data_IF_134111398716
#
_entry.id   IF_134111398716
#
_cell.length_a   1.000
_cell.length_b   1.000
_cell.length_c   1.000
_cell.angle_alpha   90.00
_cell.angle_beta   90.00
_cell.angle_gamma   90.00
#
_symmetry.space_group_name_H-M   'P 1'
#
loop_
_entity.id
_entity.type
_entity.pdbx_description
1 polymer ?
#
# COMPACT_ATOMS: atom_id res chain seq x y z
N UNK A 1 -12.25 2.37 -6.70
CA UNK A 1 -11.07 2.05 -6.54
C UNK A 1 -10.75 1.82 -8.12
N UNK A 2 -9.84 2.55 -8.89
CA UNK A 2 -9.06 2.29 -10.45
C UNK A 2 -8.33 1.27 -10.32
N UNK A 3 -8.69 0.04 -10.71
CA UNK A 3 -7.78 -1.62 -10.79
C UNK A 3 -6.31 -0.94 -11.35
N UNK A 4 -6.06 -0.24 -12.35
CA UNK A 4 -4.82 0.50 -12.28
C UNK A 4 -4.02 0.73 -11.74
N UNK A 5 -4.43 1.36 -10.61
CA UNK A 5 -3.31 1.91 -9.37
C UNK A 5 -2.80 1.00 -8.51
N UNK A 6 -4.05 0.25 -8.25
CA UNK A 6 -3.85 -1.30 -7.57
C UNK A 6 -2.91 -1.74 -7.92
N UNK A 7 -2.34 -2.11 -9.29
CA UNK A 7 -1.45 -3.41 -9.89
C UNK A 7 -0.36 -2.02 -10.24
N UNK A 8 -0.21 -1.26 -10.37
CA UNK A 8 0.98 -0.19 -10.33
C UNK A 8 1.37 -0.15 -8.77
N UNK A 9 0.51 0.40 -7.67
CA UNK A 9 1.09 0.13 -6.53
C UNK A 9 1.77 -1.31 -6.32
N UNK A 10 1.59 -2.52 -6.46
CA UNK A 10 1.59 -3.73 -6.04
C UNK A 10 3.10 -4.17 -6.36
N UNK A 11 3.66 -4.01 -7.82
CA UNK A 11 5.20 -4.31 -8.74
C UNK A 11 5.79 -3.01 -8.03
N UNK A 12 5.49 -1.69 -7.86
CA UNK A 12 6.03 -0.70 -7.23
C UNK A 12 6.76 -1.51 -5.82
N UNK A 13 5.24 -1.81 -5.27
CA UNK A 13 5.77 -2.05 -3.71
C UNK A 13 6.67 -3.39 -3.13
N UNK A 14 6.74 -4.57 -4.39
CA UNK A 14 7.85 -5.24 -3.90
C UNK A 14 8.81 -5.30 -4.55
N UNK A 15 8.98 -4.37 -5.33
CA UNK A 15 10.56 -3.43 -5.64
C UNK A 15 11.13 -2.92 -4.42
N UNK A 16 10.28 -1.89 -3.75
CA UNK A 16 10.46 -1.00 -2.40
C UNK A 16 10.86 -1.84 -1.16
N UNK A 17 9.98 -3.04 -1.42
CA UNK A 17 9.95 -3.53 -0.12
C UNK A 17 11.42 -4.96 0.05
N UNK A 18 12.13 -5.07 -0.66
CA UNK A 18 13.05 -5.42 -0.75
C UNK A 18 14.46 -5.11 -0.85
N UNK A 19 14.43 -3.37 -1.40
CA UNK A 19 15.59 -2.34 -0.82
C UNK A 19 15.38 -1.63 0.50
N UNK A 20 14.17 -0.94 1.07
CA UNK A 20 14.70 -0.59 2.15
C UNK A 20 13.62 -1.34 2.92
N UNK A 21 13.23 -2.56 3.38
CA UNK A 21 12.67 -3.39 3.98
C UNK A 21 11.12 -3.58 4.80
N UNK A 22 10.68 -4.79 4.32
CA UNK A 22 9.61 -4.76 4.48
C UNK A 22 8.09 -4.51 5.57
N UNK A 23 8.69 -4.57 7.02
CA UNK A 23 8.52 -4.13 8.16
C UNK A 23 8.24 -2.49 7.73
N UNK A 24 9.34 -2.10 7.27
CA UNK A 24 8.80 -0.35 7.36
C UNK A 24 8.21 0.07 6.50
N UNK A 25 8.00 -0.69 4.98
CA UNK A 25 7.16 -0.18 3.65
C UNK A 25 5.53 -0.33 4.23
N UNK A 26 5.49 -1.28 5.26
CA UNK A 26 3.92 -2.18 5.46
C UNK A 26 3.72 -1.07 6.51
N UNK A 27 4.36 -0.36 7.58
CA UNK A 27 3.79 0.82 8.05
C UNK A 27 3.50 2.23 7.50
N UNK A 28 4.91 2.77 6.72
CA UNK A 28 4.45 3.63 5.88
C UNK A 28 3.15 3.87 5.10
N UNK A 29 2.85 2.27 4.63
CA UNK A 29 1.71 2.67 3.70
C UNK A 29 0.41 2.26 4.39
N UNK A 30 0.22 1.93 5.62
CA UNK A 30 -0.46 2.11 6.02
C UNK A 30 -0.92 3.45 6.86
N UNK A 31 -0.08 4.13 7.19
CA UNK A 31 0.25 5.77 7.59
C UNK A 31 -0.55 6.34 6.37
N UNK A 32 0.34 6.29 5.41
CA UNK A 32 -0.38 6.98 3.99
C UNK A 32 -1.40 6.90 3.65
N UNK A 33 -2.17 5.29 4.07
CA UNK A 33 -3.63 5.09 3.51
C UNK A 33 -4.43 5.76 4.76
N UNK A 34 -4.33 6.29 5.58
CA UNK A 34 -5.05 6.65 6.67
C UNK A 34 -5.22 8.24 6.20
N UNK A 35 -3.80 8.86 6.05
CA UNK A 35 -3.81 10.33 5.63
C UNK A 35 -4.87 10.42 4.80
N UNK A 36 -4.50 9.60 3.20
CA UNK A 36 -5.71 9.74 2.33
C UNK A 36 -7.00 9.75 2.62
N UNK A 37 -7.19 8.55 3.15
CA UNK A 37 -8.64 7.98 3.81
C UNK A 37 -9.09 9.58 3.98
N UNK A 38 -8.54 10.04 5.34
CA UNK A 38 -9.03 11.25 5.64
C UNK A 38 -9.31 12.40 5.01
N UNK A 39 -8.15 12.68 4.02
CA UNK A 39 -8.13 13.59 2.79
C UNK A 39 -9.14 12.99 1.47
N UNK A 40 -9.84 12.11 1.53
CA UNK A 40 -10.45 11.81 0.58
C UNK A 40 -12.11 12.14 1.27
N UNK A 41 -12.19 11.85 2.58
CA UNK A 41 -13.23 12.65 3.08
C UNK A 41 -13.65 13.82 3.56
N UNK A 42 -12.38 14.93 3.52
CA UNK A 42 -12.28 16.39 3.57
C UNK A 42 -12.81 16.90 2.09
N UNK A 43 -12.54 16.16 0.55
CA UNK A 43 -12.62 16.60 -0.58
C UNK A 43 -13.67 17.48 -1.00
N UNK A 44 -13.69 18.51 -1.55
CA UNK A 44 -14.98 19.33 -2.07
C UNK A 44 -14.96 18.92 -3.17
N UNK A 45 -13.52 19.11 -4.51
CA UNK A 45 -13.15 19.11 -5.48
C UNK A 45 -13.70 17.59 -6.00
N UNK A 46 -14.32 17.07 -7.48
CA UNK A 46 -14.12 15.79 -8.17
C UNK A 46 -12.88 15.73 -8.32
N UNK A 47 -11.85 16.75 -8.90
CA UNK A 47 -10.48 16.10 -8.97
C UNK A 47 -9.60 15.82 -7.73
N UNK A 48 -9.69 16.41 -6.86
CA UNK A 48 -9.12 16.47 -5.21
C UNK A 48 -9.66 14.95 -5.06
N UNK A 49 -11.09 14.55 -5.28
CA UNK A 49 -11.23 13.28 -4.69
C UNK A 49 -10.92 11.80 -5.78
N UNK A 50 -10.65 12.04 -6.71
CA UNK A 50 -9.66 11.20 -7.93
C UNK A 50 -8.79 11.06 -7.70
N UNK A 51 -7.47 12.07 -7.62
CA UNK A 51 -6.39 11.81 -7.12
C UNK A 51 -6.18 11.13 -5.64
N UNK A 52 -7.01 11.41 -4.48
CA UNK A 52 -6.95 10.68 -3.07
C UNK A 52 -7.11 9.30 -3.40
N UNK A 53 -7.99 9.20 -4.04
CA UNK A 53 -8.84 7.42 -4.54
C UNK A 53 -7.52 6.68 -5.19
N UNK A 54 -7.23 7.71 -6.14
CA UNK A 54 -5.85 6.61 -7.14
C UNK A 54 -4.33 6.47 -6.23
N UNK A 55 -4.17 7.29 -5.42
CA UNK A 55 -3.20 7.41 -4.27
C UNK A 55 -3.33 5.95 -3.34
N UNK A 56 -4.46 6.10 -2.57
CA UNK A 56 -5.13 5.35 -1.89
C UNK A 56 -5.43 3.81 -2.52
N UNK A 57 -5.25 3.74 -3.63
CA UNK A 57 -5.50 2.43 -4.79
C UNK A 57 -3.81 1.81 -5.08
N UNK A 58 -3.01 2.68 -4.85
CA UNK A 58 -1.69 2.72 -4.99
C UNK A 58 -0.96 2.29 -3.53
N UNK A 59 -1.43 2.81 -2.35
CA UNK A 59 -0.70 2.40 -1.42
C UNK A 59 -0.88 1.06 -1.25
N UNK A 60 -2.39 0.52 -1.19
CA UNK A 60 -3.12 -0.79 -0.84
C UNK A 60 -2.43 -1.57 -1.64
N UNK A 61 -1.85 -1.36 -2.95
CA UNK A 61 -1.83 -2.26 -3.79
C UNK A 61 -0.22 -3.03 -3.16
N UNK A 62 0.71 -2.09 -2.78
CA UNK A 62 1.95 -2.09 -2.08
C UNK A 62 1.81 -2.67 -0.68
N UNK A 63 0.64 -2.82 -0.08
CA UNK A 63 0.72 -3.18 1.49
C UNK A 63 -0.29 -4.82 1.02
N UNK A 64 -0.82 -4.73 -0.02
CA UNK A 64 -1.16 -6.20 -0.22
C UNK A 64 0.29 -7.18 -0.32
N UNK A 65 1.61 -6.89 -1.17
CA UNK A 65 2.52 -7.34 -1.44
C UNK A 65 3.07 -7.77 -0.05
N UNK A 66 3.71 -6.19 0.74
CA UNK A 66 4.15 -6.72 1.95
C UNK A 66 3.71 -7.43 2.90
N UNK A 67 2.42 -7.47 3.22
CA UNK A 67 1.75 -8.17 4.11
C UNK A 67 1.52 -9.69 3.68
N UNK A 68 1.34 -9.91 2.23
CA UNK A 68 1.85 -11.41 1.95
C UNK A 68 3.25 -12.05 2.17
N UNK A 69 4.30 -11.21 1.81
CA UNK A 69 5.72 -11.14 1.91
C UNK A 69 5.79 -11.28 3.28
N UNK A 70 5.47 -10.45 4.24
CA UNK A 70 5.89 -10.96 5.85
C UNK A 70 4.77 -11.85 6.02
N UNK A 71 4.49 -12.47 5.80
CA UNK A 71 3.24 -13.54 6.47
C UNK A 71 3.78 -14.79 6.21
N UNK A 72 4.33 -14.95 4.84
CA UNK A 72 5.16 -16.21 4.60
C UNK A 72 6.41 -15.80 5.51
N UNK A 73 7.54 -14.87 5.74
CA UNK A 73 8.63 -14.77 6.13
C UNK A 73 8.39 -15.40 7.81
N UNK A 74 7.14 -15.31 8.49
CA UNK A 74 6.91 -14.68 9.99
C UNK A 74 6.52 -16.68 9.84
N UNK A 75 6.13 -17.24 9.24
CA UNK A 75 5.19 -18.64 9.21
C UNK A 75 6.27 -19.71 8.44
N UNK A 76 7.50 -19.14 8.10
CA UNK A 76 8.11 -20.44 7.27
C UNK A 76 9.11 -20.56 8.38
N UNK A 77 9.30 -20.37 9.37
CA UNK A 77 10.22 -20.20 10.44
C UNK A 77 9.92 -21.24 11.58
N UNK A 78 8.84 -22.45 10.97
CA UNK A 78 8.41 -22.93 11.63
C UNK A 78 8.84 -24.30 11.51
N UNK A 79 9.94 -24.64 11.03
CA UNK A 79 10.84 -26.12 10.44
C UNK A 79 12.15 -26.27 10.34
N UNK A 80 13.47 -24.82 11.36
CA UNK A 80 14.63 -25.19 11.68
C UNK A 80 14.74 -24.75 13.15
#
# INVERSE_FOLDING_TARGET
MGKGSFLVGSIIGGHLGDWYGRQFLFYMCQLGIVITSCMTTAARDWQGYSVCQALNGLMYGMLEVESITLLMEYTNNRWV
#
